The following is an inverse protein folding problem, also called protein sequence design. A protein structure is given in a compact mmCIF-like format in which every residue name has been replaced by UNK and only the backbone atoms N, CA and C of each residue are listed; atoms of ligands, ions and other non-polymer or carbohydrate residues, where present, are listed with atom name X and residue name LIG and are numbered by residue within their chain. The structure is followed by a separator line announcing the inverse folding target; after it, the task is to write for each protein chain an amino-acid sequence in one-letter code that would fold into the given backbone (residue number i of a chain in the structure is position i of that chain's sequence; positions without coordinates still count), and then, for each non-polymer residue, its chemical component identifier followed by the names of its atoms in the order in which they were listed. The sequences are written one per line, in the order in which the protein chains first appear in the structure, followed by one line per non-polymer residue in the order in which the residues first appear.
data_IF_532394662985
#
_entry.id   IF_532394662985
#
_cell.length_a   1.000
_cell.length_b   1.000
_cell.length_c   1.000
_cell.angle_alpha   90.00
_cell.angle_beta   90.00
_cell.angle_gamma   90.00
#
_symmetry.space_group_name_H-M   'P 1'
#
loop_
_entity.id
_entity.type
_entity.pdbx_description
1 polymer ?
#
# COMPACT_ATOMS: atom_id res chain seq x y z
N UNK A 1 12.81 32.40 38.77
CA UNK A 1 12.69 30.95 39.24
C UNK A 1 11.70 30.57 40.21
N UNK A 2 10.43 29.99 39.55
CA UNK A 2 10.27 28.52 40.34
C UNK A 2 9.69 27.34 39.17
N UNK A 3 9.77 27.36 37.80
CA UNK A 3 8.93 26.94 37.07
C UNK A 3 9.65 25.93 36.28
N UNK A 4 11.40 25.75 36.10
CA UNK A 4 12.08 25.18 35.97
C UNK A 4 12.73 24.03 37.44
N UNK A 5 12.35 24.25 38.25
CA UNK A 5 12.66 23.36 39.52
C UNK A 5 11.19 22.52 39.63
N UNK A 6 10.23 22.68 39.45
CA UNK A 6 9.04 21.47 38.97
C UNK A 6 8.96 20.32 38.23
N UNK A 7 9.89 20.61 36.70
CA UNK A 7 10.13 19.54 35.84
C UNK A 7 11.39 18.79 35.85
N UNK A 8 11.84 19.33 37.25
CA UNK A 8 12.98 18.13 37.76
C UNK A 8 12.77 16.90 38.76
N UNK A 9 11.24 16.86 38.84
CA UNK A 9 10.45 16.18 39.62
C UNK A 9 9.42 14.70 38.97
N UNK A 10 9.40 15.11 37.40
CA UNK A 10 8.11 13.90 36.95
C UNK A 10 9.41 13.03 36.62
N UNK A 11 8.55 11.67 36.97
CA UNK A 11 9.01 10.36 36.69
C UNK A 11 8.93 10.07 34.58
N UNK A 12 9.18 8.88 34.49
CA UNK A 12 9.43 8.29 33.20
C UNK A 12 8.25 8.96 32.60
N UNK A 13 8.72 10.06 31.18
CA UNK A 13 7.36 10.94 30.30
C UNK A 13 6.27 9.75 30.18
N UNK A 14 4.99 10.26 30.88
CA UNK A 14 3.94 9.00 30.42
C UNK A 14 3.95 9.21 28.91
N UNK A 15 3.98 8.36 27.81
CA UNK A 15 3.74 7.71 26.81
C UNK A 15 2.67 8.88 26.47
N UNK A 16 2.57 9.78 25.60
CA UNK A 16 1.09 10.53 25.35
C UNK A 16 0.23 9.20 24.10
N UNK A 17 -0.42 8.30 24.44
CA UNK A 17 -1.08 8.03 23.82
C UNK A 17 -1.12 8.63 22.33
N UNK A 18 -0.93 7.02 21.73
CA UNK A 18 -1.45 7.78 19.73
C UNK A 18 -2.92 7.85 19.65
N UNK A 19 -3.20 9.08 19.16
CA UNK A 19 -4.15 9.05 18.32
C UNK A 19 -4.71 7.93 17.62
N UNK A 20 -6.09 7.58 17.70
CA UNK A 20 -6.70 6.50 16.72
C UNK A 20 -6.66 7.21 15.50
N UNK A 21 -6.92 6.57 13.81
CA UNK A 21 -6.68 6.68 13.26
C UNK A 21 -8.04 6.43 12.78
N UNK A 22 -9.21 7.02 12.46
CA UNK A 22 -10.77 6.84 11.93
C UNK A 22 -10.87 7.09 10.29
N UNK A 23 -9.85 7.79 9.60
CA UNK A 23 -10.23 7.78 8.12
C UNK A 23 -8.80 8.62 7.54
N UNK A 24 -8.64 8.46 6.39
CA UNK A 24 -7.97 9.31 5.07
C UNK A 24 -8.56 9.84 4.34
N UNK A 25 -8.34 11.09 4.02
CA UNK A 25 -9.07 12.29 2.89
C UNK A 25 -7.55 12.32 1.99
N UNK A 26 -7.87 11.99 0.91
CA UNK A 26 -6.77 12.32 -0.22
C UNK A 26 -7.12 13.74 -1.45
N UNK A 27 -6.60 14.44 -1.54
CA UNK A 27 -6.49 14.98 -2.71
C UNK A 27 -5.96 14.17 -4.15
N UNK A 28 -6.24 14.74 -5.48
CA UNK A 28 -6.18 13.83 -6.74
C UNK A 28 -4.78 13.86 -6.74
N UNK A 29 -4.86 15.20 -7.96
CA UNK A 29 -3.88 15.70 -8.68
C UNK A 29 -2.39 15.87 -7.95
N UNK A 30 -1.32 15.78 -8.34
CA UNK A 30 0.08 15.77 -7.40
C UNK A 30 -0.42 15.02 -6.09
N UNK A 31 -1.14 14.17 -5.55
CA UNK A 31 -1.31 13.48 -4.39
C UNK A 31 -1.47 11.80 -5.12
N UNK A 32 -2.40 11.32 -5.05
CA UNK A 32 -3.09 10.00 -5.95
C UNK A 32 -2.49 9.60 -6.99
N UNK A 33 -2.47 10.67 -7.48
CA UNK A 33 -1.88 10.51 -9.24
C UNK A 33 -0.94 12.02 -9.67
N UNK A 34 0.01 11.30 -10.69
CA UNK A 34 0.76 12.47 -11.60
C UNK A 34 0.11 13.57 -11.70
N UNK A 35 0.66 14.70 -11.36
CA UNK A 35 0.07 15.94 -12.55
C UNK A 35 0.30 16.13 -13.89
N UNK A 36 -0.85 15.87 -14.66
CA UNK A 36 -0.53 15.40 -15.86
C UNK A 36 -1.37 16.55 -16.94
N UNK A 37 -2.18 17.19 -16.19
CA UNK A 37 -2.75 18.85 -16.83
C UNK A 37 -2.01 19.71 -16.73
N UNK A 38 -1.35 20.48 -18.13
CA UNK A 38 -1.06 21.41 -17.89
C UNK A 38 -1.76 23.33 -17.68
N UNK A 39 -2.37 23.12 -16.40
CA UNK A 39 -2.83 24.47 -15.90
C UNK A 39 -2.67 25.79 -16.86
N UNK A 40 -1.53 26.01 -16.97
CA UNK A 40 -1.08 27.10 -17.47
C UNK A 40 -1.00 27.04 -19.09
N UNK A 41 -0.81 26.05 -19.99
CA UNK A 41 -1.23 25.89 -21.03
C UNK A 41 -2.70 26.13 -21.48
N UNK A 42 -3.41 25.83 -20.11
CA UNK A 42 -4.90 25.75 -20.17
C UNK A 42 -5.77 26.82 -20.36
N UNK A 43 -4.67 27.90 -19.59
CA UNK A 43 -4.84 29.36 -19.27
C UNK A 43 -4.46 29.87 -20.74
N UNK A 44 -2.99 29.98 -21.13
CA UNK A 44 -2.93 30.72 -22.16
C UNK A 44 -3.89 30.34 -23.84
N UNK A 45 -4.32 28.84 -23.69
CA UNK A 45 -5.32 28.39 -24.28
C UNK A 45 -6.50 29.39 -24.46
N UNK A 46 -7.45 29.49 -23.17
CA UNK A 46 -8.23 29.62 -23.09
C UNK A 46 -8.25 31.68 -23.08
N UNK A 47 -7.16 32.08 -23.23
CA UNK A 47 -7.09 33.45 -23.11
C UNK A 47 -7.28 33.94 -21.81
N UNK A 48 -7.00 33.53 -20.57
CA UNK A 48 -7.15 33.87 -19.35
C UNK A 48 -6.28 34.07 -18.81
N UNK A 49 -5.63 34.84 -18.52
CA UNK A 49 -4.27 35.53 -17.47
C UNK A 49 -4.13 34.42 -16.35
N UNK A 50 -2.58 33.92 -16.23
CA UNK A 50 -2.18 33.09 -15.29
C UNK A 50 -2.47 33.71 -13.50
N UNK A 51 -3.24 32.84 -12.89
CA UNK A 51 -3.43 33.08 -11.70
C UNK A 51 -4.77 33.75 -11.25
N UNK A 52 -5.70 33.98 -12.29
CA UNK A 52 -7.23 34.03 -12.19
C UNK A 52 -7.64 32.54 -12.21
N UNK A 53 -8.76 32.26 -11.23
CA UNK A 53 -10.02 31.33 -11.60
C UNK A 53 -10.21 31.03 -12.98
N UNK A 54 -9.65 30.64 -13.65
CA UNK A 54 -10.16 29.91 -15.02
C UNK A 54 -11.33 29.91 -15.54
N UNK A 55 -12.23 29.24 -14.83
CA UNK A 55 -13.61 28.82 -14.63
C UNK A 55 -14.66 30.13 -14.59
N UNK A 56 -14.33 30.84 -13.14
CA UNK A 56 -14.95 32.49 -13.26
C UNK A 56 -14.75 33.33 -13.96
N UNK A 57 -13.54 33.15 -14.60
CA UNK A 57 -13.36 34.07 -16.01
C UNK A 57 -13.71 33.43 -16.63
N UNK A 58 -13.75 32.08 -17.53
CA UNK A 58 -14.62 31.73 -18.61
C UNK A 58 -16.15 32.33 -18.33
N UNK A 59 -17.06 31.71 -17.40
CA UNK A 59 -17.70 31.89 -16.86
C UNK A 59 -18.69 33.38 -17.20
N UNK A 60 -17.41 34.45 -17.07
CA UNK A 60 -17.99 36.07 -17.59
C UNK A 60 -17.11 36.48 -18.82
N UNK A 61 -17.02 35.57 -19.97
CA UNK A 61 -17.00 35.87 -20.77
C UNK A 61 -17.96 35.91 -22.24
N UNK A 62 -18.17 36.82 -22.96
CA UNK A 62 -19.41 36.34 -24.60
C UNK A 62 -19.43 35.44 -24.74
N UNK A 63 -20.08 34.89 -25.56
CA UNK A 63 -21.07 33.72 -25.73
C UNK A 63 -19.80 33.14 -26.93
N UNK A 64 -19.32 33.50 -27.85
CA UNK A 64 -18.71 33.21 -28.89
C UNK A 64 -16.86 32.52 -27.96
N UNK A 65 -16.43 33.63 -27.22
CA UNK A 65 -15.38 33.48 -26.77
C UNK A 65 -15.64 32.56 -25.30
N UNK A 66 -16.78 32.48 -24.49
CA UNK A 66 -17.00 31.16 -23.65
C UNK A 66 -17.03 29.68 -24.60
N UNK A 67 -17.92 29.72 -25.10
CA UNK A 67 -17.95 28.53 -26.33
C UNK A 67 -16.58 28.05 -26.30
N UNK A 68 -15.66 29.10 -27.10
CA UNK A 68 -14.47 28.51 -27.46
C UNK A 68 -13.72 27.74 -26.39
N UNK A 69 -13.51 28.84 -25.09
CA UNK A 69 -12.50 28.45 -24.27
C UNK A 69 -13.67 27.35 -23.28
N UNK A 70 -14.56 26.78 -23.46
CA UNK A 70 -15.06 25.64 -22.70
C UNK A 70 -15.26 24.54 -23.79
N UNK A 71 -14.79 24.51 -25.06
CA UNK A 71 -14.45 23.71 -25.91
C UNK A 71 -12.75 22.99 -25.83
N UNK A 72 -12.20 24.01 -25.02
CA UNK A 72 -10.86 23.94 -25.00
C UNK A 72 -10.85 22.91 -23.71
N UNK A 73 -11.04 23.58 -22.70
CA UNK A 73 -11.15 22.97 -21.35
C UNK A 73 -11.49 21.77 -21.43
N UNK A 74 -12.39 20.87 -22.13
CA UNK A 74 -13.12 20.29 -22.51
C UNK A 74 -12.60 19.16 -23.05
N UNK A 75 -11.88 19.26 -23.86
CA UNK A 75 -10.77 18.81 -24.50
C UNK A 75 -9.30 18.33 -24.26
N UNK A 76 -8.96 19.72 -23.10
CA UNK A 76 -7.76 19.04 -22.21
C UNK A 76 -8.06 18.41 -20.99
N UNK A 77 -9.33 18.34 -20.39
CA UNK A 77 -9.89 17.54 -19.62
C UNK A 77 -9.86 16.25 -19.52
N UNK A 78 -10.50 15.76 -21.23
CA UNK A 78 -10.72 14.51 -21.32
C UNK A 78 -9.14 14.00 -22.01
N UNK A 79 -8.36 14.56 -22.02
CA UNK A 79 -7.08 14.08 -22.30
C UNK A 79 -6.15 13.63 -21.04
N UNK A 80 -6.55 14.47 -20.20
CA UNK A 80 -6.05 14.81 -18.73
C UNK A 80 -6.70 13.44 -18.50
N UNK A 81 -7.90 12.90 -18.59
CA UNK A 81 -8.73 11.52 -18.16
C UNK A 81 -7.81 10.76 -18.98
N UNK A 82 -7.76 10.67 -19.94
CA UNK A 82 -7.02 9.44 -21.17
C UNK A 82 -5.74 8.80 -20.28
N UNK A 83 -4.85 10.15 -19.63
CA UNK A 83 -3.41 10.05 -19.73
C UNK A 83 -3.29 10.21 -18.00
N UNK A 84 -3.86 9.80 -17.39
CA UNK A 84 -3.89 9.51 -15.82
C UNK A 84 -2.81 8.65 -15.73
N UNK A 85 -2.19 8.71 -14.43
CA UNK A 85 -1.29 7.69 -13.66
C UNK A 85 -1.18 8.28 -12.21
N UNK A 86 -1.09 6.70 -11.66
CA UNK A 86 -0.90 6.95 -10.17
C UNK A 86 0.47 7.52 -9.73
N UNK A 87 0.19 7.97 -8.70
CA UNK A 87 1.52 8.17 -7.90
C UNK A 87 2.32 6.87 -7.22
N UNK A 88 3.10 7.23 -7.00
CA UNK A 88 3.98 5.96 -6.47
C UNK A 88 3.44 6.15 -4.63
N UNK A 89 3.13 4.03 -5.30
CA UNK A 89 3.60 3.73 -3.53
C UNK A 89 1.63 3.62 -3.27
N UNK A 90 0.64 4.59 -4.30
CA UNK A 90 -0.35 4.76 -4.32
C UNK A 90 -1.53 3.32 -3.40
N UNK A 91 -0.80 2.33 -4.47
CA UNK A 91 -1.62 0.72 -4.24
C UNK A 91 -1.71 0.46 -3.48
N UNK A 92 0.16 0.60 -2.77
CA UNK A 92 0.46 -0.31 -1.73
C UNK A 92 -0.40 0.33 -0.62
N UNK A 93 -0.32 1.99 -0.42
CA UNK A 93 -1.26 2.05 0.42
C UNK A 93 -2.36 1.78 0.80
N UNK A 94 -3.25 2.03 -0.74
CA UNK A 94 -4.44 1.66 -0.78
C UNK A 94 -5.10 0.14 -0.43
N UNK A 95 -3.55 -0.63 -0.50
CA UNK A 95 -3.66 -2.52 0.19
C UNK A 95 -3.77 -2.32 1.54
N UNK A 96 -2.83 -1.62 1.94
CA UNK A 96 -2.87 -1.29 3.91
C UNK A 96 -3.80 -0.25 4.16
N UNK A 97 -4.50 0.59 3.93
CA UNK A 97 -5.72 1.01 4.20
C UNK A 97 -6.98 0.06 4.08
N UNK A 98 -7.23 -0.62 3.23
CA UNK A 98 -8.09 -1.70 2.77
C UNK A 98 -8.21 -2.84 3.75
N UNK A 99 -6.51 -3.13 4.37
CA UNK A 99 -6.49 -4.25 5.24
C UNK A 99 -6.81 -3.92 6.63
N UNK A 100 -6.65 -2.93 7.34
CA UNK A 100 -7.36 -2.27 8.52
C UNK A 100 -8.98 -1.60 8.16
N UNK A 101 -9.19 -1.78 7.24
CA UNK A 101 -10.76 -1.46 7.21
C UNK A 101 -11.35 0.15 7.23
N UNK A 102 -10.17 1.23 7.06
CA UNK A 102 -10.10 2.55 7.04
C UNK A 102 -10.84 3.21 5.96
N UNK A 103 -11.42 3.80 6.66
CA UNK A 103 -12.76 4.34 5.43
C UNK A 103 -11.68 5.59 4.73
N UNK A 104 -11.92 5.84 3.07
CA UNK A 104 -11.09 6.45 2.40
C UNK A 104 -11.93 7.52 1.73
N UNK A 105 -11.56 8.80 1.34
CA UNK A 105 -12.49 9.91 0.72
C UNK A 105 -11.34 10.52 -0.18
N UNK A 106 -11.94 10.65 -1.41
CA UNK A 106 -11.43 12.17 -2.20
C UNK A 106 -12.11 13.34 -2.25
N UNK A 107 -11.43 14.56 -2.34
CA UNK A 107 -11.91 16.06 -2.43
C UNK A 107 -11.07 16.31 -3.34
N UNK A 108 -11.25 16.78 -4.23
CA UNK A 108 -10.45 17.05 -5.50
C UNK A 108 -11.45 18.16 -6.23
N UNK A 109 -10.68 19.17 -6.98
CA UNK A 109 -10.86 20.12 -8.16
C UNK A 109 -11.20 19.74 -9.30
N UNK A 110 -11.19 18.21 -9.46
CA UNK A 110 -11.60 17.51 -10.80
C UNK A 110 -12.92 17.25 -10.79
N UNK A 111 -13.57 16.77 -12.31
CA UNK A 111 -15.04 16.41 -11.78
C UNK A 111 -15.58 15.19 -11.44
N UNK A 112 -16.58 14.62 -11.22
CA UNK A 112 -17.15 13.21 -10.86
C UNK A 112 -16.67 12.45 -12.05
N UNK A 113 -16.33 12.58 -13.42
CA UNK A 113 -16.04 11.67 -14.37
C UNK A 113 -14.68 11.53 -14.50
N UNK A 114 -13.89 12.83 -14.09
CA UNK A 114 -12.15 12.20 -13.76
C UNK A 114 -12.05 11.45 -12.75
N UNK A 115 -12.78 11.03 -11.67
CA UNK A 115 -12.99 10.54 -10.41
C UNK A 115 -13.53 9.29 -10.75
N UNK A 116 -14.39 9.00 -11.47
CA UNK A 116 -14.88 7.73 -11.89
C UNK A 116 -13.87 6.98 -13.04
N UNK A 117 -13.05 7.74 -13.42
CA UNK A 117 -12.28 7.00 -14.53
C UNK A 117 -11.19 6.45 -13.83
N UNK A 118 -10.25 7.44 -12.43
CA UNK A 118 -9.03 6.96 -11.50
C UNK A 118 -9.78 5.76 -10.98
N UNK A 119 -11.26 5.54 -10.39
CA UNK A 119 -11.78 4.31 -9.90
C UNK A 119 -11.89 2.96 -11.06
N UNK A 120 -12.25 3.49 -11.72
CA UNK A 120 -12.78 2.20 -13.35
C UNK A 120 -11.13 2.10 -13.51
N UNK A 121 -10.20 2.79 -13.56
CA UNK A 121 -9.36 2.79 -14.87
C UNK A 121 -8.09 1.96 -13.73
N UNK A 122 -7.96 2.84 -12.83
CA UNK A 122 -6.36 2.90 -11.94
C UNK A 122 -6.96 2.07 -10.73
N UNK A 123 -7.99 2.22 -10.27
CA UNK A 123 -7.82 1.53 -8.63
C UNK A 123 -8.50 0.22 -8.03
N UNK A 124 -10.12 0.01 -8.83
CA UNK A 124 -10.35 -1.18 -8.47
C UNK A 124 -9.87 -2.57 -9.60
N UNK A 125 -9.32 -2.12 -10.65
CA UNK A 125 -8.81 -3.24 -11.31
C UNK A 125 -7.77 -3.85 -10.36
N UNK A 126 -7.27 -3.08 -9.00
CA UNK A 126 -6.56 -3.92 -7.99
C UNK A 126 -7.36 -4.48 -6.89
N UNK A 127 -8.13 -4.50 -7.05
CA UNK A 127 -9.54 -5.02 -5.73
C UNK A 127 -9.48 -4.33 -4.83
N UNK A 128 -9.07 -2.70 -5.09
CA UNK A 128 -9.60 -2.11 -4.24
C UNK A 128 -10.85 -0.85 -3.80
N UNK A 129 -11.36 -0.77 -2.69
CA UNK A 129 -12.89 -0.18 -3.46
C UNK A 129 -13.21 1.01 -3.31
N UNK A 130 -14.00 1.93 -3.94
CA UNK A 130 -13.84 3.15 -4.36
C UNK A 130 -13.68 4.28 -3.17
N UNK A 131 -12.49 5.42 -3.33
CA UNK A 131 -13.19 5.86 -2.32
C UNK A 131 -14.38 6.51 -2.15
N UNK A 132 -14.81 6.81 -0.77
CA UNK A 132 -15.97 7.47 -0.37
C UNK A 132 -16.08 8.30 0.92
N UNK A 133 -16.53 9.31 0.80
CA UNK A 133 -17.27 10.07 -0.56
C UNK A 133 -16.42 10.93 -1.31
N UNK A 134 -16.45 10.43 -2.54
CA UNK A 134 -15.89 11.14 -3.81
C UNK A 134 -16.11 12.78 -3.76
N UNK A 135 -15.41 13.67 -3.18
CA UNK A 135 -16.15 15.17 -3.63
C UNK A 135 -15.08 15.78 -4.82
N UNK A 136 -15.87 15.80 -5.77
CA UNK A 136 -15.46 16.67 -6.95
C UNK A 136 -15.86 17.98 -6.86
N UNK A 137 -15.41 18.87 -7.76
CA UNK A 137 -15.57 20.51 -8.50
C UNK A 137 -16.82 20.84 -8.22
N UNK A 138 -18.21 19.99 -8.12
CA UNK A 138 -19.20 20.64 -8.10
C UNK A 138 -19.62 21.04 -6.84
N UNK A 139 -19.03 20.36 -5.59
CA UNK A 139 -19.47 20.97 -3.89
C UNK A 139 -18.61 21.99 -3.33
N UNK A 140 -20.01 22.81 -3.44
CA UNK A 140 -19.41 24.26 -2.75
C UNK A 140 -19.70 24.49 -1.44
N UNK A 141 -18.39 25.25 -0.52
CA UNK A 141 -17.57 25.59 -0.67
C UNK A 141 -16.14 25.35 -1.29
N UNK A 142 -15.21 25.13 -2.65
CA UNK A 142 -14.46 24.63 -2.46
C UNK A 142 -13.18 24.58 -1.50
N UNK A 143 -12.63 23.51 -1.69
CA UNK A 143 -11.01 23.99 -0.88
C UNK A 143 -10.34 25.30 -1.18
N UNK A 144 -9.76 25.62 0.22
CA UNK A 144 -10.01 25.08 1.65
C UNK A 144 -10.75 25.29 2.42
N UNK A 145 -12.17 25.51 2.29
CA UNK A 145 -13.20 25.63 2.80
C UNK A 145 -13.21 23.97 3.73
N UNK A 146 -13.49 23.87 4.91
CA UNK A 146 -13.52 22.60 5.59
C UNK A 146 -14.89 21.94 5.02
N UNK A 147 -15.65 22.64 4.52
CA UNK A 147 -17.24 21.99 4.17
C UNK A 147 -17.44 20.50 4.24
N UNK A 148 -16.10 20.31 3.18
CA UNK A 148 -16.42 18.75 2.42
C UNK A 148 -16.20 17.93 3.38
N UNK A 149 -14.66 18.28 4.01
CA UNK A 149 -13.93 17.69 5.28
C UNK A 149 -15.46 17.54 6.19
N UNK A 150 -16.25 18.51 6.83
CA UNK A 150 -17.23 18.68 7.94
C UNK A 150 -17.90 17.48 7.67
N UNK A 151 -18.73 17.36 6.20
CA UNK A 151 -19.98 16.52 5.59
C UNK A 151 -19.34 14.99 5.67
N UNK A 152 -17.65 14.54 5.67
CA UNK A 152 -16.86 13.72 4.99
C UNK A 152 -17.10 12.92 6.98
N UNK A 153 -16.90 13.74 7.25
CA UNK A 153 -16.55 13.48 8.72
C UNK A 153 -18.14 13.24 9.09
N UNK A 154 -19.03 13.67 9.39
CA UNK A 154 -20.84 13.31 9.33
C UNK A 154 -20.83 12.10 8.97
N UNK A 155 -20.79 11.52 7.77
CA UNK A 155 -20.94 10.41 6.40
C UNK A 155 -20.10 9.30 7.36
N UNK A 156 -19.06 9.13 7.74
CA UNK A 156 -18.12 8.42 8.37
C UNK A 156 -18.80 8.33 10.07
N UNK A 157 -19.67 8.87 10.76
CA UNK A 157 -19.61 8.68 12.21
C UNK A 157 -18.79 9.13 13.33
N UNK A 158 -17.52 10.11 13.00
CA UNK A 158 -16.61 10.52 13.06
C UNK A 158 -16.40 12.14 13.26
N UNK A 159 -15.57 12.35 14.36
CA UNK A 159 -16.09 13.92 14.76
C UNK A 159 -14.61 14.53 14.20
N UNK A 160 -14.43 15.36 13.56
CA UNK A 160 -13.35 15.94 13.15
C UNK A 160 -12.34 16.36 14.03
N UNK A 161 -11.22 16.19 14.03
CA UNK A 161 -9.86 16.42 14.94
C UNK A 161 -8.69 15.85 14.39
N UNK A 162 -7.90 15.29 15.19
CA UNK A 162 -6.61 14.50 14.69
C UNK A 162 -6.52 13.13 14.44
N UNK A 163 -7.77 12.30 14.56
CA UNK A 163 -8.10 10.86 14.26
C UNK A 163 -8.14 10.73 12.73
N UNK A 164 -8.89 12.19 11.91
CA UNK A 164 -8.67 12.16 10.73
C UNK A 164 -7.64 12.95 10.16
N UNK A 165 -7.20 12.25 8.56
CA UNK A 165 -5.86 12.54 7.99
C UNK A 165 -6.10 13.13 6.26
N UNK A 166 -5.48 14.53 6.52
CA UNK A 166 -6.27 14.83 5.25
C UNK A 166 -4.94 14.90 4.22
N UNK A 167 -4.37 14.70 3.52
CA UNK A 167 -2.91 14.33 2.10
C UNK A 167 -3.62 14.70 1.02
N UNK A 168 -2.29 15.81 0.74
CA UNK A 168 -2.57 16.31 -0.56
C UNK A 168 -0.80 17.08 -0.37
N UNK A 169 -0.21 17.90 -1.87
CA UNK A 169 0.57 18.36 -1.93
C UNK A 169 0.42 19.66 -2.16
N UNK A 170 -0.42 20.29 -1.98
CA UNK A 170 -0.61 21.75 -2.07
C UNK A 170 -0.92 22.26 -0.50
N UNK A 171 0.28 23.18 -0.33
CA UNK A 171 0.32 23.96 1.29
C UNK A 171 -0.55 24.65 1.18
N UNK A 172 -1.02 25.87 0.37
CA UNK A 172 -1.77 26.98 0.19
C UNK A 172 -3.26 26.24 0.39
N UNK A 173 -3.40 24.67 -0.24
CA UNK A 173 -4.86 24.47 -0.48
C UNK A 173 -5.27 23.20 0.64
N UNK A 174 -4.57 21.77 0.39
CA UNK A 174 -4.50 20.96 1.08
C UNK A 174 -3.74 21.04 2.17
N UNK A 175 -3.11 21.29 2.76
CA UNK A 175 -2.69 21.64 4.24
C UNK A 175 -3.70 22.64 5.00
N UNK A 176 -3.99 23.86 4.01
CA UNK A 176 -4.74 25.17 5.06
C UNK A 176 -6.37 24.50 4.89
N UNK A 177 -6.58 23.56 4.47
CA UNK A 177 -7.97 22.37 4.43
C UNK A 177 -8.03 21.86 5.25
N UNK A 178 -6.88 21.14 5.44
CA UNK A 178 -7.06 20.20 6.61
C UNK A 178 -7.20 20.84 7.91
N UNK A 179 -5.86 21.40 8.35
CA UNK A 179 -5.60 22.65 9.41
C UNK A 179 -7.15 23.61 9.65
N UNK A 180 -7.92 23.75 8.46
CA UNK A 180 -9.45 24.95 8.91
C UNK A 180 -9.90 23.95 9.70
N UNK A 181 -10.09 22.55 9.16
CA UNK A 181 -10.75 21.44 9.73
C UNK A 181 -10.07 20.93 11.36
N UNK A 182 -9.07 21.41 11.97
CA UNK A 182 -8.48 20.58 12.52
C UNK A 182 -7.95 19.38 12.51
N UNK A 183 -7.89 18.89 11.65
CA UNK A 183 -7.51 17.10 10.66
C UNK A 183 -5.94 17.89 11.02
N UNK A 184 -5.48 16.16 11.35
CA UNK A 184 -4.02 16.07 11.05
C UNK A 184 -3.41 16.27 9.20
N UNK A 185 -2.24 16.55 9.06
CA UNK A 185 -2.00 16.58 7.56
C UNK A 185 -1.03 15.89 7.10
N UNK A 186 -0.53 15.98 5.94
CA UNK A 186 0.38 15.13 5.44
C UNK A 186 0.03 16.22 3.90
N UNK A 187 1.81 17.03 3.72
CA UNK A 187 2.20 17.39 2.58
C UNK A 187 2.96 16.62 1.99
N UNK A 188 2.32 15.85 0.00
CA UNK A 188 3.43 15.04 -0.45
C UNK A 188 4.08 16.18 -1.40
N UNK A 189 6.04 16.14 -0.83
CA UNK A 189 6.45 17.04 -1.61
C UNK A 189 7.98 16.30 -2.29
N UNK A 190 7.55 15.08 -3.54
CA UNK A 190 8.57 14.41 -4.22
C UNK A 190 9.95 15.21 -4.26
N UNK A 191 9.59 16.52 -4.91
CA UNK A 191 10.86 17.33 -5.44
C UNK A 191 11.47 17.95 -4.48
N UNK A 192 10.94 18.08 -2.92
CA UNK A 192 11.44 18.80 -1.44
C UNK A 192 11.48 20.46 -1.75
N UNK A 193 10.74 21.08 -2.32
CA UNK A 193 10.39 22.20 -3.03
C UNK A 193 10.04 22.84 -1.19
N UNK A 194 9.21 22.36 -0.54
CA UNK A 194 8.62 23.11 0.54
C UNK A 194 9.37 22.87 2.09
N UNK A 195 10.61 21.96 1.95
CA UNK A 195 11.85 21.22 2.55
C UNK A 195 12.64 22.12 3.30
N UNK A 196 12.93 22.94 1.87
CA UNK A 196 14.01 24.17 2.54
C UNK A 196 13.72 25.84 3.10
N UNK A 197 13.29 25.51 4.18
CA UNK A 197 12.85 26.83 5.25
C UNK A 197 12.06 26.33 6.20
N UNK A 198 12.56 27.30 7.50
CA UNK A 198 11.76 26.96 8.70
C UNK A 198 10.40 26.73 9.25
N UNK A 199 9.92 26.32 8.24
CA UNK A 199 8.31 26.13 8.19
C UNK A 199 8.14 24.95 7.56
N UNK A 200 7.30 23.61 7.30
CA UNK A 200 6.72 22.88 6.73
C UNK A 200 5.33 23.63 6.32
N UNK A 201 5.16 24.69 6.03
CA UNK A 201 3.82 25.66 5.77
C UNK A 201 2.35 24.71 6.78
N UNK A 202 2.86 24.04 7.53
CA UNK A 202 2.33 23.87 8.91
C UNK A 202 1.69 22.81 8.81
N UNK A 203 2.36 21.56 7.73
CA UNK A 203 2.03 20.24 7.78
C UNK A 203 2.22 19.30 8.42
N UNK A 204 1.66 18.39 9.43
CA UNK A 204 2.14 17.88 10.80
C UNK A 204 3.14 16.82 10.24
N UNK A 205 2.86 16.24 8.61
CA UNK A 205 3.74 15.28 8.48
C UNK A 205 4.38 15.85 6.53
N UNK A 206 5.29 15.26 6.59
CA UNK A 206 5.92 15.48 5.19
C UNK A 206 6.51 14.47 4.57
N UNK A 207 6.23 13.81 3.35
CA UNK A 207 6.48 12.65 2.55
C UNK A 207 6.58 13.04 1.55
N UNK A 208 8.01 12.40 0.39
CA UNK A 208 8.42 12.66 -0.50
C UNK A 208 7.90 11.29 -1.90
N UNK A 209 6.76 10.26 -0.94
CA UNK A 209 5.68 9.52 -1.70
C UNK A 209 4.71 8.97 -0.77
N UNK A 210 3.83 8.57 -1.52
CA UNK A 210 2.96 7.89 -0.69
C UNK A 210 3.18 6.21 -0.16
N UNK A 211 4.21 6.33 -0.77
CA UNK A 211 4.99 4.76 0.02
C UNK A 211 5.51 5.00 1.42
N UNK A 212 5.55 6.25 1.68
CA UNK A 212 6.38 6.07 3.39
C UNK A 212 5.09 5.63 4.17
N UNK A 213 3.56 6.66 3.94
CA UNK A 213 2.49 6.78 4.08
C UNK A 213 2.22 5.30 5.71
N UNK A 214 2.35 4.19 4.64
CA UNK A 214 1.95 2.84 6.10
C UNK A 214 2.64 2.99 7.04
N UNK A 215 4.06 3.12 7.01
CA UNK A 215 4.87 3.20 7.87
C UNK A 215 4.63 4.25 8.45
N UNK A 216 4.71 5.36 8.50
CA UNK A 216 3.76 6.24 9.47
C UNK A 216 2.93 6.79 10.20
N UNK A 217 1.79 5.83 9.41
CA UNK A 217 0.49 5.74 10.19
C UNK A 217 0.77 4.83 11.07
N UNK A 218 1.53 3.64 10.97
CA UNK A 218 1.82 2.65 11.68
C UNK A 218 2.39 3.51 13.10
N UNK A 219 3.73 3.96 13.06
CA UNK A 219 4.07 4.58 14.11
C UNK A 219 3.90 5.84 14.43
N UNK A 220 2.83 6.64 14.13
CA UNK A 220 2.35 7.79 14.73
C UNK A 220 1.04 7.80 15.35
N UNK A 221 -0.24 6.43 14.57
CA UNK A 221 -1.38 6.56 14.88
C UNK A 221 -1.18 5.18 15.90
N UNK A 222 -2.80 4.99 16.30
CA UNK A 222 -3.55 3.44 16.72
C UNK A 222 -4.59 3.42 15.66
N UNK A 223 -4.24 2.43 15.02
CA UNK A 223 -5.05 1.86 13.86
C UNK A 223 -5.50 0.58 14.35
N UNK A 224 -6.76 0.64 14.84
CA UNK A 224 -8.05 -0.87 14.58
C UNK A 224 -7.70 -1.57 13.73
N UNK A 225 -7.93 -2.80 13.96
CA UNK A 225 -8.49 -4.01 12.73
C UNK A 225 -7.95 -5.18 12.99
N UNK A 226 -8.09 -6.06 11.84
CA UNK A 226 -8.42 -7.46 12.41
C UNK A 226 -7.01 -7.88 13.19
N UNK A 227 -7.99 -8.00 14.49
CA UNK A 227 -6.75 -8.79 15.32
C UNK A 227 -6.16 -9.81 14.90
N UNK A 228 -4.80 -10.18 14.48
CA UNK A 228 -4.18 -11.71 14.32
C UNK A 228 -4.00 -12.32 15.76
N UNK A 229 -4.92 -13.04 16.35
CA UNK A 229 -4.53 -13.84 18.16
C UNK A 229 -3.60 -14.66 17.33
N UNK A 230 -2.48 -14.76 18.60
CA UNK A 230 -1.97 -15.30 18.60
C UNK A 230 -1.81 -16.71 18.95
N UNK A 231 -2.02 -17.16 17.74
CA UNK A 231 -2.71 -18.76 17.87
C UNK A 231 -1.48 -19.85 17.65
N UNK A 232 -1.23 -20.82 18.78
CA UNK A 232 -0.41 -21.86 18.26
C UNK A 232 -0.04 -22.31 17.36
N UNK A 233 1.04 -22.77 16.52
CA UNK A 233 1.38 -23.35 15.99
C UNK A 233 1.20 -24.40 15.98
N UNK A 234 -0.04 -24.88 14.24
CA UNK A 234 -0.85 -25.84 14.18
C UNK A 234 0.02 -27.39 13.77
N UNK A 235 -0.19 -28.52 14.35
CA UNK A 235 0.10 -29.77 13.91
C UNK A 235 -0.83 -30.31 12.53
N UNK A 236 -0.21 -31.19 11.76
CA UNK A 236 -1.05 -32.25 10.73
C UNK A 236 -2.06 -32.81 11.67
N UNK A 237 -3.15 -32.54 10.80
CA UNK A 237 -4.19 -32.97 11.66
C UNK A 237 -5.37 -34.22 10.26
N UNK A 238 -4.57 -34.23 9.43
CA UNK A 238 -5.15 -35.59 8.46
C UNK A 238 -3.74 -36.00 8.10
N UNK A 239 -3.77 -37.42 7.71
CA UNK A 239 -3.04 -38.33 6.90
C UNK A 239 -2.23 -37.74 5.70
N UNK A 240 -2.83 -37.16 4.96
CA UNK A 240 -2.25 -36.67 3.58
C UNK A 240 -1.00 -35.81 4.59
N UNK A 241 -1.31 -34.97 4.81
CA UNK A 241 -0.59 -33.36 5.73
C UNK A 241 0.59 -34.00 6.95
N UNK A 242 0.34 -35.62 7.60
CA UNK A 242 1.24 -36.07 8.20
C UNK A 242 2.20 -36.94 7.64
N UNK A 243 2.01 -37.23 6.71
CA UNK A 243 2.91 -37.87 5.59
C UNK A 243 3.54 -37.21 4.84
N UNK A 244 3.05 -35.97 4.28
CA UNK A 244 3.76 -35.35 3.88
C UNK A 244 4.92 -34.35 4.85
N UNK A 245 4.52 -34.13 5.77
CA UNK A 245 5.49 -33.31 7.15
C UNK A 245 5.77 -34.24 7.66
N UNK A 246 6.41 -35.57 7.75
CA UNK A 246 7.17 -36.19 7.90
C UNK A 246 8.32 -36.69 6.54
N UNK A 247 7.66 -36.11 5.79
CA UNK A 247 8.48 -37.23 4.12
C UNK A 247 7.80 -38.46 3.53
N UNK A 248 6.82 -38.60 4.07
CA UNK A 248 6.52 -40.17 3.85
C UNK A 248 6.02 -40.45 2.06
N UNK A 249 6.58 -40.46 1.57
CA UNK A 249 6.61 -39.93 -0.38
C UNK A 249 5.87 -41.99 -0.31
N UNK A 250 6.41 -42.86 -0.10
CA UNK A 250 5.40 -43.73 -0.18
C UNK A 250 4.25 -43.87 0.22
N UNK A 251 3.90 -43.39 1.61
CA UNK A 251 2.16 -43.19 2.02
C UNK A 251 1.81 -42.40 0.65
N UNK A 252 2.29 -40.92 0.53
CA UNK A 252 1.39 -40.16 -0.09
C UNK A 252 1.57 -40.50 -1.37
N UNK A 253 2.55 -41.44 -1.83
CA UNK A 253 2.24 -42.25 -3.78
C UNK A 253 1.04 -43.14 -3.32
N UNK A 254 0.45 -43.95 -2.19
CA UNK A 254 -0.70 -44.31 -2.36
C UNK A 254 -2.11 -44.28 -1.80
N UNK A 255 -1.91 -42.41 -1.94
CA UNK A 255 -3.40 -41.77 -1.99
C UNK A 255 -3.77 -41.56 -3.24
N UNK A 256 -4.94 -41.12 -3.19
CA UNK A 256 -5.48 -40.47 -4.26
C UNK A 256 -5.63 -39.19 -4.49
N UNK A 257 -5.90 -38.32 -5.50
CA UNK A 257 -5.47 -37.11 -5.88
C UNK A 257 -6.47 -35.71 -4.53
N UNK A 258 -8.13 -36.33 -4.14
CA UNK A 258 -8.43 -36.00 -3.10
C UNK A 258 -7.89 -35.43 -1.93
N UNK A 259 -7.10 -36.54 -1.39
CA UNK A 259 -6.41 -36.28 -0.07
C UNK A 259 -5.30 -35.79 -0.65
N UNK A 260 -4.37 -35.92 -1.60
CA UNK A 260 -3.55 -35.17 -1.44
C UNK A 260 -4.01 -33.69 -2.13
N UNK A 261 -5.05 -33.27 -2.51
CA UNK A 261 -5.14 -31.47 -2.48
C UNK A 261 -6.26 -31.35 -1.41
N UNK A 262 -6.35 -32.03 0.00
CA UNK A 262 -7.63 -31.50 0.95
C UNK A 262 -6.75 -31.19 2.14
N UNK A 263 -6.94 -30.06 2.48
CA UNK A 263 -6.51 -29.25 3.56
C UNK A 263 -7.25 -29.73 4.70
N UNK A 264 -6.00 -29.74 5.50
CA UNK A 264 -6.88 -30.73 7.17
C UNK A 264 -7.36 -29.15 7.81
N UNK A 265 -7.85 -29.51 9.77
CA UNK A 265 -8.30 -28.29 9.79
C UNK A 265 -8.06 -27.19 10.60
N UNK A 266 -6.47 -26.87 9.69
CA UNK A 266 -5.83 -25.49 10.51
C UNK A 266 -5.87 -24.94 8.90
N UNK A 267 -6.20 -25.42 7.94
CA UNK A 267 -6.20 -24.97 6.51
C UNK A 267 -5.00 -25.01 5.43
N UNK A 268 -3.91 -25.89 6.37
CA UNK A 268 -3.01 -26.28 5.57
C UNK A 268 -3.14 -27.50 4.51
N UNK A 269 -3.09 -27.67 3.66
CA UNK A 269 -2.27 -28.69 2.71
C UNK A 269 -1.35 -29.37 3.04
N UNK A 270 -1.24 -30.80 2.28
CA UNK A 270 0.21 -31.53 2.53
C UNK A 270 0.66 -30.44 2.05
N UNK A 271 0.62 -29.89 0.66
CA UNK A 271 2.01 -29.09 0.08
C UNK A 271 2.46 -28.19 0.93
N UNK A 272 2.11 -27.68 1.98
CA UNK A 272 1.95 -26.65 2.85
C UNK A 272 3.29 -27.00 3.77
N UNK A 273 2.94 -28.22 4.70
CA UNK A 273 3.32 -28.84 5.66
C UNK A 273 4.65 -29.68 5.08
N UNK A 274 4.58 -30.28 3.76
CA UNK A 274 6.10 -30.32 2.65
C UNK A 274 7.04 -29.33 2.96
N UNK A 275 6.45 -28.23 2.53
CA UNK A 275 7.15 -27.07 2.40
C UNK A 275 7.50 -26.32 4.22
N UNK A 276 6.71 -26.72 4.98
CA UNK A 276 7.04 -26.29 6.14
C UNK A 276 8.10 -26.97 7.00
N UNK A 277 8.10 -28.48 6.52
CA UNK A 277 9.17 -28.73 7.15
C UNK A 277 10.49 -29.65 6.32
N UNK A 278 10.26 -29.02 5.20
CA UNK A 278 11.80 -28.91 4.33
C UNK A 278 11.82 -30.41 4.10
N UNK A 279 10.39 -30.80 3.24
CA UNK A 279 10.66 -32.48 2.45
C UNK A 279 10.90 -32.49 1.04
N UNK A 280 11.53 -32.34 0.47
CA UNK A 280 11.47 -32.09 -0.82
C UNK A 280 11.41 -33.07 -1.60
N UNK A 281 11.14 -34.21 -1.54
CA UNK A 281 10.70 -35.19 -2.44
C UNK A 281 9.27 -35.24 -2.28
N UNK A 282 8.66 -35.14 -0.76
CA UNK A 282 7.03 -34.76 -0.56
C UNK A 282 7.00 -33.20 -1.67
N UNK A 283 7.55 -32.30 -1.83
CA UNK A 283 6.82 -31.38 -2.85
C UNK A 283 7.41 -31.74 -4.11
N UNK A 284 7.96 -32.42 -4.42
CA UNK A 284 8.21 -32.99 -5.81
C UNK A 284 6.87 -33.49 -6.28
N UNK A 285 6.27 -34.84 -5.03
CA UNK A 285 5.56 -35.96 -5.51
C UNK A 285 4.19 -34.98 -5.18
N UNK A 286 3.98 -34.04 -4.56
CA UNK A 286 2.73 -33.42 -4.73
C UNK A 286 1.83 -32.34 -5.82
N UNK A 287 3.64 -31.29 -5.88
CA UNK A 287 3.16 -30.65 -7.23
C UNK A 287 3.56 -31.73 -8.25
N UNK A 288 4.12 -32.68 -8.73
CA UNK A 288 3.65 -33.58 -10.00
C UNK A 288 2.63 -34.11 -9.73
N UNK A 289 1.51 -34.15 -8.77
CA UNK A 289 0.57 -34.53 -8.70
C UNK A 289 -0.72 -33.40 -8.74
N UNK A 290 -0.11 -32.56 -9.44
CA UNK A 290 -0.84 -31.17 -9.82
C UNK A 290 -1.52 -30.39 -8.66
N UNK A 291 -1.23 -30.40 -7.53
CA UNK A 291 -2.09 -29.77 -6.06
C UNK A 291 -2.22 -28.29 -6.36
N UNK A 292 -2.62 -27.38 -6.09
CA UNK A 292 -2.95 -26.34 -5.93
C UNK A 292 -1.73 -25.26 -5.33
N UNK A 293 -0.98 -24.73 -5.83
CA UNK A 293 0.29 -24.13 -5.45
C UNK A 293 0.24 -23.03 -4.58
N UNK A 294 -1.22 -22.13 -4.87
CA UNK A 294 -1.55 -20.85 -4.73
C UNK A 294 -2.35 -20.78 -3.09
N UNK A 295 -2.78 -22.29 -2.53
CA UNK A 295 -3.03 -22.77 -1.23
C UNK A 295 -3.14 -21.55 -0.25
N UNK A 296 -3.59 -21.30 0.88
CA UNK A 296 -3.18 -20.36 2.19
C UNK A 296 -3.96 -21.09 2.94
N UNK A 297 -2.77 -21.84 3.88
CA UNK A 297 -3.31 -22.40 5.15
C UNK A 297 -3.15 -21.50 6.01
N UNK A 298 -2.62 -22.20 7.40
CA UNK A 298 -2.99 -21.25 8.81
C UNK A 298 -2.05 -19.74 8.61
N UNK A 299 -2.44 -18.65 8.92
CA UNK A 299 -2.25 -17.48 8.75
C UNK A 299 -2.25 -16.71 7.23
N UNK A 300 -2.95 -17.66 6.68
CA UNK A 300 -2.41 -16.90 5.21
C UNK A 300 -1.65 -17.51 4.45
N UNK A 301 -0.26 -18.21 5.06
CA UNK A 301 0.99 -18.97 4.37
C UNK A 301 0.30 -19.71 3.33
N UNK A 302 1.06 -19.58 2.24
CA UNK A 302 1.41 -20.46 1.55
C UNK A 302 2.63 -21.16 1.33
N UNK A 303 2.55 -22.33 0.33
CA UNK A 303 4.42 -23.04 0.66
C UNK A 303 4.58 -22.56 0.54
N UNK A 304 5.26 -21.19 -0.43
CA UNK A 304 6.39 -20.77 -1.21
C UNK A 304 6.81 -19.93 0.22
N UNK A 305 5.69 -19.03 0.99
CA UNK A 305 5.89 -18.56 2.22
C UNK A 305 6.61 -18.97 3.37
N UNK A 306 5.94 -20.56 3.61
CA UNK A 306 6.94 -21.15 4.51
C UNK A 306 8.33 -21.99 3.69
N UNK A 307 8.44 -22.33 2.66
CA UNK A 307 9.99 -22.30 2.22
C UNK A 307 11.30 -21.53 2.17
N UNK A 308 10.40 -20.17 1.74
CA UNK A 308 11.23 -18.62 2.43
C UNK A 308 11.34 -18.30 4.00
N UNK A 309 10.71 -18.74 4.97
CA UNK A 309 10.84 -18.72 6.21
C UNK A 309 11.63 -20.16 6.63
N UNK A 310 11.65 -20.59 5.95
CA UNK A 310 12.80 -21.58 6.27
C UNK A 310 14.49 -21.95 5.70
N UNK A 311 14.30 -20.93 4.75
CA UNK A 311 15.67 -20.91 3.89
C UNK A 311 15.56 -21.70 2.83
N UNK A 312 14.90 -22.54 2.50
CA UNK A 312 14.71 -24.07 1.55
C UNK A 312 15.10 -23.53 0.10
N UNK A 313 16.30 -23.36 -0.40
CA UNK A 313 16.59 -22.80 -1.57
C UNK A 313 15.75 -23.88 -2.86
N UNK A 314 16.26 -25.00 -2.34
CA UNK A 314 15.35 -26.45 -3.27
C UNK A 314 14.25 -26.76 -3.56
N UNK A 315 13.32 -25.84 -2.17
CA UNK A 315 12.04 -26.33 -2.36
C UNK A 315 11.78 -24.84 -3.14
N UNK A 316 12.34 -24.17 -2.70
CA UNK A 316 11.81 -22.81 -3.43
C UNK A 316 12.10 -22.68 -4.85
N UNK A 317 13.05 -23.08 -5.45
CA UNK A 317 13.38 -23.57 -6.75
C UNK A 317 12.37 -24.24 -7.34
N UNK A 318 11.94 -25.19 -6.96
CA UNK A 318 10.63 -26.26 -7.34
C UNK A 318 9.66 -25.29 -7.72
N UNK A 319 8.85 -24.49 -6.08
CA UNK A 319 7.81 -23.77 -6.21
C UNK A 319 7.93 -22.75 -7.14
N UNK A 320 8.95 -21.89 -7.62
CA UNK A 320 8.87 -21.20 -8.79
C UNK A 320 8.88 -21.64 -10.01
N UNK A 321 9.60 -22.72 -10.17
CA UNK A 321 9.76 -23.40 -11.47
C UNK A 321 7.97 -23.94 -12.09
N UNK A 322 6.94 -24.35 -11.05
CA UNK A 322 5.69 -24.42 -11.92
C UNK A 322 5.29 -22.67 -12.20
N UNK A 323 5.68 -22.14 -11.68
CA UNK A 323 4.73 -20.67 -11.40
C UNK A 323 5.09 -19.74 -10.02
N UNK A 324 5.05 -18.12 -11.53
CA UNK A 324 5.32 -16.95 -10.15
C UNK A 324 4.04 -17.05 -9.89
N UNK A 325 3.10 -17.32 -10.05
CA UNK A 325 1.79 -16.70 -9.51
C UNK A 325 1.81 -16.45 -7.98
N UNK A 326 2.81 -17.11 -7.52
CA UNK A 326 2.55 -17.37 -5.95
C UNK A 326 3.41 -16.33 -5.58
N UNK A 327 4.70 -15.39 -5.65
CA UNK A 327 5.91 -14.82 -5.78
C UNK A 327 5.55 -13.28 -4.94
N UNK A 328 4.20 -13.20 -4.74
CA UNK A 328 3.92 -11.79 -3.87
C UNK A 328 2.93 -12.25 -3.46
N UNK A 329 1.98 -13.44 -3.34
CA UNK A 329 0.94 -13.58 -2.27
C UNK A 329 1.10 -13.34 -1.10
N UNK A 330 0.35 -12.35 -0.58
CA UNK A 330 0.10 -12.08 0.95
C UNK A 330 -0.45 -12.83 1.54
N UNK A 331 0.08 -12.85 3.16
CA UNK A 331 -0.32 -13.81 4.29
C UNK A 331 -1.41 -13.05 4.69
N UNK A 332 -2.18 -13.54 6.48
CA UNK A 332 -2.50 -12.77 6.57
C UNK A 332 -2.28 -11.50 7.32
N UNK A 333 -1.35 -11.11 7.34
CA UNK A 333 -0.66 -9.81 7.70
C UNK A 333 0.09 -9.17 7.12
N UNK A 334 -0.42 -9.50 5.23
CA UNK A 334 0.21 -8.68 4.13
C UNK A 334 1.58 -8.94 4.36
N UNK A 335 1.91 -9.94 4.51
CA UNK A 335 3.31 -10.62 4.22
C UNK A 335 3.38 -11.49 3.34
N UNK A 336 4.20 -10.96 2.27
CA UNK A 336 4.94 -11.54 1.22
C UNK A 336 5.83 -12.17 1.06
N UNK A 337 6.21 -13.87 0.71
CA UNK A 337 7.53 -14.49 0.53
C UNK A 337 8.50 -13.74 0.57
N UNK A 338 8.69 -12.79 0.31
CA UNK A 338 9.97 -11.45 0.02
C UNK A 338 10.39 -10.67 1.79
N UNK A 339 9.02 -11.04 2.28
CA UNK A 339 9.40 -10.44 3.70
C UNK A 339 9.48 -11.52 4.74
N UNK A 340 9.29 -12.81 4.17
CA UNK A 340 9.65 -13.93 5.64
C UNK A 340 11.32 -14.14 4.84
N UNK A 341 11.52 -13.56 3.79
CA UNK A 341 12.94 -14.84 3.39
C UNK A 341 13.96 -13.17 4.08
N UNK A 342 13.45 -11.89 3.75
CA UNK A 342 14.02 -11.16 4.79
C UNK A 342 14.21 -10.59 5.81
N UNK A 343 13.15 -11.37 6.44
CA UNK A 343 12.96 -11.35 8.11
C UNK A 343 13.93 -12.07 8.58
N UNK A 344 13.93 -13.43 7.96
CA UNK A 344 15.06 -14.70 8.12
C UNK A 344 16.34 -14.59 7.91
N UNK A 345 16.62 -13.30 7.32
CA UNK A 345 17.52 -12.94 6.84
C UNK A 345 18.45 -14.47 5.90
N UNK A 346 18.01 -15.02 4.88
CA UNK A 346 17.86 -16.01 3.70
C UNK A 346 18.38 -15.12 2.77
N UNK A 347 19.21 -14.64 2.82
CA UNK A 347 20.57 -14.09 1.76
C UNK A 347 19.97 -14.85 0.35
N UNK A 348 20.46 -15.87 0.43
CA UNK A 348 20.33 -16.80 -1.48
C UNK A 348 18.45 -16.99 -1.47
N UNK A 349 18.04 -17.23 -0.67
CA UNK A 349 16.40 -16.94 -0.95
C UNK A 349 15.82 -15.58 -1.42
N UNK A 350 16.33 -14.33 -0.34
CA UNK A 350 16.14 -13.53 -1.15
C UNK A 350 16.64 -13.02 -2.77
N UNK A 351 18.06 -13.37 -2.74
CA UNK A 351 18.55 -12.98 -4.26
C UNK A 351 17.35 -13.74 -5.01
N UNK A 352 17.26 -15.25 -4.97
CA UNK A 352 16.63 -15.73 -5.71
C UNK A 352 15.07 -15.14 -6.03
N UNK A 353 14.43 -14.85 -5.10
CA UNK A 353 12.84 -13.99 -5.37
C UNK A 353 13.34 -12.66 -5.42
N UNK A 354 14.16 -12.16 -5.48
CA UNK A 354 14.47 -10.75 -6.41
C UNK A 354 14.95 -11.15 -8.23
N UNK A 355 15.68 -11.95 -8.52
CA UNK A 355 16.22 -12.66 -9.63
C UNK A 355 14.49 -13.18 -10.31
N UNK A 356 13.67 -13.65 -10.06
CA UNK A 356 12.10 -13.89 -11.01
C UNK A 356 11.34 -12.87 -9.92
N UNK A 357 11.71 -11.17 -10.11
CA UNK A 357 10.95 -10.17 -9.92
C UNK A 357 10.28 -10.35 -8.62
N UNK A 358 9.92 -10.30 -7.62
CA UNK A 358 9.55 -10.31 -6.35
C UNK A 358 9.51 -8.94 -6.20
N UNK A 359 8.13 -8.47 -5.90
CA UNK A 359 7.72 -6.54 -5.59
C UNK A 359 8.54 -6.19 -4.05
N UNK A 360 9.08 -5.27 -4.54
CA UNK A 360 10.27 -4.79 -3.41
C UNK A 360 9.48 -3.53 -2.64
N UNK A 361 8.23 -3.12 -2.96
CA UNK A 361 7.35 -2.08 -2.52
C UNK A 361 6.22 -2.54 -1.80
N UNK A 362 5.92 -4.07 -2.11
CA UNK A 362 4.34 -4.45 -0.80
C UNK A 362 5.16 -3.86 0.53
N UNK A 363 3.78 -3.79 1.50
CA UNK A 363 3.98 -3.47 2.55
C UNK A 363 3.35 -4.25 3.59
N UNK A 364 3.70 -4.99 4.63
CA UNK A 364 3.42 -5.46 5.82
C UNK A 364 2.23 -5.24 6.43
N UNK A 365 1.15 -5.65 7.65
CA UNK A 365 0.29 -4.86 8.46
C UNK A 365 0.67 -3.95 9.10
N UNK A 366 2.08 -3.36 8.96
CA UNK A 366 3.03 -2.71 9.85
C UNK A 366 3.46 -1.69 9.34
N UNK A 367 2.97 -1.83 7.77
CA UNK A 367 3.25 -0.79 7.03
C UNK A 367 4.67 -0.41 6.51
N UNK A 368 5.88 -1.77 6.70
CA UNK A 368 6.80 -2.66 6.34
C UNK A 368 7.18 -2.88 5.20
N UNK A 369 7.98 -2.13 4.15
CA UNK A 369 8.57 -2.95 3.18
C UNK A 369 9.30 -4.29 3.55
N UNK A 370 9.38 -5.20 2.64
CA UNK A 370 10.72 -6.39 3.00
C UNK A 370 12.53 -6.02 3.53
N UNK A 371 12.28 -4.83 2.57
CA UNK A 371 14.19 -4.16 3.28
C UNK A 371 13.55 -3.46 4.64
N UNK A 372 12.53 -3.29 4.96
CA UNK A 372 12.37 -2.74 6.51
C UNK A 372 12.04 -3.74 7.73
N UNK A 373 11.86 -5.09 7.29
CA UNK A 373 11.33 -6.12 7.94
C UNK A 373 12.24 -6.77 8.09
N UNK A 374 13.75 -6.47 7.56
CA UNK A 374 15.28 -6.65 7.83
C UNK A 374 14.94 -5.99 8.96
N UNK A 375 15.35 -6.64 10.60
CA UNK A 375 15.44 -6.43 11.56
C UNK A 375 14.12 -5.62 12.56
N UNK A 376 14.01 -5.52 13.89
CA UNK A 376 13.70 -5.00 14.93
C UNK A 376 14.13 -5.14 16.11
N UNK A 377 15.13 -6.81 16.47
CA UNK A 377 15.77 -7.01 17.60
C UNK A 377 16.30 -7.82 17.94
N UNK A 378 16.83 -8.52 16.38
CA UNK A 378 18.30 -9.22 16.28
C UNK A 378 19.01 -9.34 15.30
N UNK A 379 19.70 -8.47 15.45
CA UNK A 379 20.91 -8.04 14.13
C UNK A 379 21.93 -8.71 14.48
N UNK A 380 22.34 -9.87 13.98
CA UNK A 380 23.75 -10.41 14.41
C UNK A 380 23.18 -11.10 12.74
N UNK A 381 23.75 -10.72 12.02
CA UNK A 381 23.83 -11.23 10.40
C UNK A 381 23.75 -10.66 9.45
N UNK A 382 23.46 -11.30 8.49
CA UNK A 382 23.07 -10.40 6.85
C UNK A 382 22.22 -9.51 6.62
N UNK A 383 21.68 -9.21 7.56
CA UNK A 383 20.49 -8.09 7.63
C UNK A 383 20.86 -6.74 6.76
N UNK A 384 21.85 -6.07 6.95
CA UNK A 384 22.31 -5.13 5.74
C UNK A 384 22.48 -5.20 5.34
N UNK A 385 22.98 -6.23 4.49
CA UNK A 385 23.29 -7.03 3.04
C UNK A 385 21.90 -6.89 2.22
N UNK A 386 21.20 -7.60 2.80
CA UNK A 386 19.60 -8.01 2.36
C UNK A 386 19.13 -7.20 1.82
N UNK A 387 19.11 -5.71 3.03
CA UNK A 387 18.58 -4.75 2.90
C UNK A 387 18.83 -3.82 1.14
N UNK A 388 20.28 -3.94 1.93
CA UNK A 388 21.09 -3.22 0.42
C UNK A 388 20.32 -3.73 -0.86
N UNK A 389 20.47 -5.33 -1.02
CA UNK A 389 20.18 -6.06 -2.19
C UNK A 389 19.28 -5.85 -2.37
N UNK A 390 17.83 -5.42 -1.91
CA UNK A 390 16.24 -5.32 -1.85
C UNK A 390 16.35 -3.56 -2.11
N UNK A 391 17.04 -2.83 -1.83
CA UNK A 391 17.07 -1.50 -2.05
C UNK A 391 17.50 -1.08 -3.33
N UNK A 392 18.44 -1.79 -3.83
CA UNK A 392 19.53 -1.65 -5.22
C UNK A 392 18.47 -2.64 -6.01
N UNK A 393 17.38 -3.53 -5.75
CA UNK A 393 16.80 -4.01 -7.13
C UNK A 393 15.74 -3.46 -7.26
N UNK A 394 15.24 -2.53 -6.26
CA UNK A 394 14.15 -1.53 -5.97
C UNK A 394 14.78 -0.42 -7.13
N UNK A 395 15.88 0.33 -7.07
CA UNK A 395 16.44 1.57 -7.80
C UNK A 395 16.95 1.04 -9.36
N UNK A 396 17.61 -0.23 -9.68
CA UNK A 396 17.34 -1.11 -10.95
C UNK A 396 15.88 -0.90 -11.69
N UNK A 397 14.92 -0.40 -11.40
CA UNK A 397 13.79 -0.20 -11.50
C UNK A 397 12.90 -1.83 -12.13
N UNK A 398 13.15 -2.80 -11.69
CA UNK A 398 13.26 -4.12 -11.47
C UNK A 398 13.18 -4.73 -13.09
N UNK A 399 14.27 -4.80 -13.84
CA UNK A 399 14.38 -5.58 -14.99
C UNK A 399 13.71 -6.45 -14.97
N UNK A 400 12.31 -7.12 -15.24
CA UNK A 400 11.74 -7.83 -15.92
C UNK A 400 12.38 -8.68 -16.73
N UNK A 401 13.03 -10.18 -16.68
CA UNK A 401 12.73 -11.02 -18.09
C UNK A 401 11.68 -10.87 -18.68
N UNK A 402 11.27 -10.66 -19.34
CA UNK A 402 10.02 -10.26 -20.29
C UNK A 402 10.39 -9.40 -21.31
N UNK A 403 11.46 -8.83 -21.92
CA UNK A 403 11.86 -8.22 -23.16
C UNK A 403 12.72 -9.89 -23.53
N UNK A 404 12.41 -10.99 -23.79
CA UNK A 404 12.59 -11.71 -24.25
C UNK A 404 11.88 -12.58 -25.02
N UNK A 405 11.22 -11.98 -25.95
CA UNK A 405 10.11 -12.96 -27.17
C UNK A 405 10.27 -11.98 -28.23
N UNK A 406 11.79 -11.98 -29.21
CA UNK A 406 11.07 -11.57 -30.86
C UNK A 406 10.92 -12.85 -30.84
#
# INVERSE_FOLDING_TARGET
MPLRAALRKMGPRAKIAKPLLRGVVFDLDGTLTVQNLDFKVMHERCGVPAGQDLLQAVAGMNGADRHRAEEIIEEMEAEGRRTLQLATGVIELGKFLQWWSLPTAIVTRNTQETVQSLHDQLWCPHSLPKFWPAVGREFVPPKPHPAALEMIAWQWDVSLGPELLMVGDSPSNDIAFGKAAGVSTVLVDPEGQHRQGQSTMGADFVVDSLAELPRILWQQFRIEGPCVVKKLPPIPANAACHAAAQGDVSALTAMDFKDLAASDETGNTPLIWAADSGNLGAVELLLSAGVDDTAKGFLGNSALSRACRRGDESILRLLLARSTKVIDLPNDKLQTPLHFAAFYQHLRVVQLLLDVGASTTAVDCKGRTPAEACDAETAVGSGREIQGMILQARRAGQILPTQRRA
#
